data_IF_182851438080
#
_entry.id   IF_182851438080
#
_cell.length_a   1.000
_cell.length_b   1.000
_cell.length_c   1.000
_cell.angle_alpha   90.00
_cell.angle_beta   90.00
_cell.angle_gamma   90.00
#
_symmetry.space_group_name_H-M   'P 1'
#
loop_
_entity.id
_entity.type
_entity.pdbx_description
1 polymer ?
#
# COMPACT_ATOMS: atom_id res chain seq x y z
N UNK A 1 -40.05 25.94 3.03
CA UNK A 1 -39.90 25.86 1.86
C UNK A 1 -38.49 25.31 1.80
N UNK A 2 -38.41 24.32 1.49
CA UNK A 2 -37.06 22.81 1.17
C UNK A 2 -36.33 22.89 0.78
N UNK A 3 -35.31 22.74 0.25
CA UNK A 3 -34.52 22.01 -0.71
C UNK A 3 -33.25 22.67 -0.68
N UNK A 4 -31.90 22.27 -0.50
CA UNK A 4 -31.57 21.41 -0.75
C UNK A 4 -30.23 20.88 0.40
N UNK A 5 -30.43 19.41 0.61
CA UNK A 5 -29.05 18.76 1.25
C UNK A 5 -29.22 17.56 0.56
N UNK A 6 -28.78 17.11 -0.87
CA UNK A 6 -28.66 16.14 -1.63
C UNK A 6 -27.31 15.63 -1.84
N UNK A 7 -27.00 14.36 -1.95
CA UNK A 7 -25.50 13.56 -2.75
C UNK A 7 -24.48 13.98 -1.34
N UNK A 8 -23.64 13.04 -1.32
CA UNK A 8 -23.87 11.40 -1.26
C UNK A 8 -22.65 10.70 0.02
N UNK A 9 -23.36 9.96 1.05
CA UNK A 9 -22.70 10.12 1.62
C UNK A 9 -22.17 8.19 1.73
N UNK A 10 -20.99 8.23 0.79
CA UNK A 10 -20.73 6.72 0.85
C UNK A 10 -19.79 6.19 1.37
N UNK A 11 -20.27 4.82 2.30
CA UNK A 11 -19.65 4.22 3.16
C UNK A 11 -18.10 3.57 3.27
N UNK A 12 -17.37 3.99 3.90
CA UNK A 12 -15.82 3.56 4.72
C UNK A 12 -16.29 1.88 4.95
N UNK A 13 -15.41 1.63 3.99
CA UNK A 13 -15.27 -0.11 4.24
C UNK A 13 -14.43 -0.92 5.52
N UNK A 14 -14.87 -0.45 6.43
CA UNK A 14 -14.99 -1.14 8.02
C UNK A 14 -15.88 -1.39 8.79
N UNK A 15 -16.80 -2.57 8.76
CA UNK A 15 -17.98 -2.62 9.63
C UNK A 15 -16.70 -3.98 9.99
N UNK A 16 -16.62 -3.77 11.38
CA UNK A 16 -16.28 -4.68 12.31
C UNK A 16 -18.20 -5.48 12.94
N UNK A 17 -18.17 -6.06 13.09
CA UNK A 17 -18.91 -7.04 12.89
C UNK A 17 -19.01 -7.17 14.51
N UNK A 18 -19.58 -6.49 15.76
CA UNK A 18 -19.91 -6.56 17.04
C UNK A 18 -21.60 -6.76 16.53
N UNK A 19 -21.75 -8.17 17.14
CA UNK A 19 -23.61 -8.52 17.25
C UNK A 19 -23.22 -8.69 18.29
N UNK A 20 -24.36 -8.32 19.25
CA UNK A 20 -24.80 -8.71 20.40
C UNK A 20 -25.55 -9.77 20.30
N UNK A 21 -25.31 -10.48 21.24
CA UNK A 21 -25.44 -12.20 21.85
C UNK A 21 -26.80 -11.47 23.01
N UNK A 22 -28.27 -11.48 22.57
CA UNK A 22 -29.05 -11.48 23.32
C UNK A 22 -30.14 -13.03 23.88
N UNK A 23 -29.88 -13.31 25.10
CA UNK A 23 -30.43 -14.36 25.05
C UNK A 23 -32.05 -14.64 25.01
N UNK A 24 -32.49 -15.34 24.20
CA UNK A 24 -33.87 -15.46 24.97
C UNK A 24 -34.54 -16.86 23.88
N UNK A 25 -35.21 -18.05 24.11
CA UNK A 25 -36.31 -18.81 23.16
C UNK A 25 -35.46 -20.28 22.79
N UNK A 26 -35.78 -20.69 24.44
CA UNK A 26 -35.17 -22.00 24.12
C UNK A 26 -37.33 -22.57 24.02
N UNK A 27 -37.42 -23.51 22.97
CA UNK A 27 -37.84 -24.30 22.58
C UNK A 27 -38.53 -25.03 21.76
N UNK A 28 -37.75 -26.43 21.77
CA UNK A 28 -38.82 -27.74 21.71
C UNK A 28 -38.94 -28.07 19.77
N UNK A 29 -38.46 -29.32 19.77
CA UNK A 29 -39.25 -29.97 18.45
C UNK A 29 -38.15 -30.44 17.36
N UNK A 30 -38.50 -31.10 16.32
CA UNK A 30 -37.66 -32.52 17.00
C UNK A 30 -36.73 -32.82 15.87
N UNK A 31 -36.33 -33.94 16.34
CA UNK A 31 -35.00 -34.94 15.21
C UNK A 31 -35.06 -35.58 14.17
N UNK A 32 -34.82 -34.59 12.83
CA UNK A 32 -35.05 -34.83 12.11
C UNK A 32 -33.89 -35.17 11.29
N UNK A 33 -33.30 -36.27 10.86
CA UNK A 33 -31.93 -36.86 9.92
C UNK A 33 -31.00 -35.91 9.17
N UNK A 34 -32.29 -34.81 8.60
CA UNK A 34 -31.22 -34.20 7.69
C UNK A 34 -30.15 -33.30 8.55
N UNK A 35 -29.98 -33.22 9.55
CA UNK A 35 -29.05 -32.59 10.61
C UNK A 35 -27.48 -33.19 10.79
N UNK A 36 -27.87 -34.62 10.41
CA UNK A 36 -26.68 -35.64 10.52
C UNK A 36 -25.73 -35.03 9.48
N UNK A 37 -26.21 -35.27 7.71
CA UNK A 37 -25.87 -34.88 6.82
C UNK A 37 -25.10 -33.31 6.74
N UNK A 38 -25.65 -32.09 7.07
CA UNK A 38 -25.20 -30.86 7.28
C UNK A 38 -23.94 -30.95 8.33
N UNK A 39 -23.45 -31.84 9.65
CA UNK A 39 -22.64 -32.38 10.46
C UNK A 39 -21.51 -32.63 9.69
N UNK A 40 -21.65 -33.69 8.74
CA UNK A 40 -20.44 -34.32 8.40
C UNK A 40 -19.72 -33.74 6.66
N UNK A 41 -20.43 -33.15 6.69
CA UNK A 41 -20.22 -31.52 5.39
C UNK A 41 -19.23 -30.75 5.80
N UNK A 42 -19.50 -29.80 7.19
CA UNK A 42 -18.55 -29.67 8.33
C UNK A 42 -17.29 -30.26 8.45
N UNK A 43 -17.12 -31.00 8.23
CA UNK A 43 -15.81 -31.65 9.08
C UNK A 43 -14.79 -32.00 8.21
N UNK A 44 -15.43 -32.33 6.80
CA UNK A 44 -14.34 -32.69 5.47
C UNK A 44 -13.42 -30.66 5.25
N UNK A 45 -14.68 -29.89 5.48
CA UNK A 45 -14.22 -28.48 5.23
C UNK A 45 -13.29 -28.02 6.35
N UNK A 46 -12.35 -28.95 6.98
CA UNK A 46 -11.61 -28.17 8.30
C UNK A 46 -9.97 -28.87 8.11
N UNK A 47 -9.64 -29.82 7.30
CA UNK A 47 -8.52 -30.50 6.68
C UNK A 47 -7.61 -29.89 5.82
N UNK A 48 -8.41 -29.11 4.91
CA UNK A 48 -7.87 -28.45 4.05
C UNK A 48 -7.03 -27.33 3.84
N UNK A 49 -7.38 -26.38 5.33
CA UNK A 49 -7.06 -25.19 6.35
C UNK A 49 -5.21 -25.59 6.52
N UNK A 50 -5.09 -26.74 6.50
CA UNK A 50 -3.46 -26.61 7.11
C UNK A 50 -2.46 -26.52 5.66
N UNK A 51 -2.79 -25.32 5.17
CA UNK A 51 -1.65 -24.75 4.07
C UNK A 51 -0.24 -24.45 5.20
N UNK A 52 0.76 -25.23 5.20
CA UNK A 52 2.27 -25.33 5.94
C UNK A 52 2.34 -23.45 5.98
N UNK A 53 2.45 -23.64 7.61
CA UNK A 53 3.25 -22.03 8.13
C UNK A 53 4.41 -22.04 7.58
N UNK A 54 5.19 -22.58 6.28
CA UNK A 54 6.46 -22.34 5.86
C UNK A 54 6.38 -21.33 4.98
N UNK A 55 5.14 -21.06 4.30
CA UNK A 55 5.04 -20.27 3.54
C UNK A 55 5.51 -18.54 3.61
N UNK A 56 5.67 -18.28 5.07
CA UNK A 56 5.28 -16.96 5.82
C UNK A 56 6.63 -16.59 5.61
N UNK A 57 7.92 -17.00 5.07
CA UNK A 57 9.44 -16.62 5.03
C UNK A 57 10.00 -16.55 3.72
N UNK A 58 9.13 -16.44 2.28
CA UNK A 58 9.73 -15.94 1.52
C UNK A 58 9.56 -14.26 1.86
N UNK A 59 11.30 -14.26 1.54
CA UNK A 59 11.48 -12.58 1.01
C UNK A 59 10.34 -12.22 0.19
N UNK A 60 9.68 -10.78 0.89
CA UNK A 60 8.59 -10.30 0.08
C UNK A 60 9.19 -9.46 -1.05
N UNK A 61 8.99 -10.61 -2.42
CA UNK A 61 9.67 -10.06 -3.64
C UNK A 61 10.46 -8.53 -3.59
N UNK A 62 11.53 -8.46 -2.54
CA UNK A 62 12.52 -7.24 -2.68
C UNK A 62 13.08 -7.13 -4.00
N UNK A 63 12.43 -5.99 -4.71
CA UNK A 63 13.26 -5.44 -6.04
C UNK A 63 14.78 -5.43 -5.31
N UNK A 64 15.89 -5.62 -6.41
CA UNK A 64 16.86 -5.41 -5.92
C UNK A 64 17.61 -4.14 -6.10
N UNK A 65 18.62 -4.48 -4.97
CA UNK A 65 19.61 -2.34 -5.03
C UNK A 65 19.83 -1.92 -6.24
N UNK A 66 20.13 -2.56 -7.31
CA UNK A 66 19.80 -1.70 -8.78
C UNK A 66 19.15 -1.03 -9.12
N UNK A 67 18.03 -1.91 -9.37
CA UNK A 67 16.39 -1.29 -9.52
C UNK A 67 16.09 -0.50 -9.28
N UNK A 68 15.92 -0.35 -7.14
CA UNK A 68 15.86 0.89 -6.74
C UNK A 68 16.52 1.92 -6.99
N UNK A 69 18.37 1.75 -6.78
CA UNK A 69 19.06 3.04 -7.06
C UNK A 69 18.56 3.39 -8.69
N UNK A 70 18.19 2.78 -9.94
CA UNK A 70 17.59 3.66 -11.16
C UNK A 70 16.19 4.00 -10.92
N UNK A 71 15.17 3.64 -10.05
CA UNK A 71 13.94 4.35 -9.83
C UNK A 71 14.44 5.70 -9.00
N UNK A 72 14.73 5.63 -7.91
CA UNK A 72 14.87 6.61 -7.28
C UNK A 72 16.15 7.51 -7.90
N UNK A 73 16.93 7.31 -8.63
CA UNK A 73 17.43 8.01 -9.45
C UNK A 73 16.47 9.10 -10.51
N UNK A 74 15.61 7.62 -11.02
CA UNK A 74 14.53 8.51 -12.59
C UNK A 74 13.94 9.59 -11.28
N UNK A 75 13.17 9.77 -10.17
CA UNK A 75 12.25 10.27 -9.16
C UNK A 75 13.00 11.33 -8.83
N UNK A 76 14.54 11.60 -8.55
CA UNK A 76 15.11 12.62 -8.44
C UNK A 76 15.47 13.53 -9.76
N UNK A 77 15.68 12.84 -10.81
CA UNK A 77 15.80 13.80 -11.83
C UNK A 77 14.24 14.36 -12.62
N UNK A 78 13.32 13.74 -12.01
CA UNK A 78 11.39 14.39 -12.42
C UNK A 78 10.78 14.36 -10.95
N UNK A 79 11.36 15.12 -10.46
CA UNK A 79 10.62 15.68 -8.81
C UNK A 79 9.50 16.48 -9.04
N UNK A 80 9.71 17.02 -10.12
CA UNK A 80 8.74 18.41 -10.17
C UNK A 80 7.22 17.67 -11.22
N UNK A 81 7.14 16.50 -11.61
CA UNK A 81 6.71 15.19 -12.26
C UNK A 81 6.76 14.35 -12.42
N UNK A 82 6.65 13.58 -11.18
CA UNK A 82 7.07 11.88 -10.78
C UNK A 82 6.16 11.00 -11.40
N UNK A 83 5.24 11.59 -12.78
CA UNK A 83 4.68 10.35 -13.63
C UNK A 83 5.37 9.78 -14.89
N UNK A 84 5.86 8.49 -14.81
CA UNK A 84 6.49 7.73 -15.14
C UNK A 84 5.75 7.61 -16.70
N UNK A 85 6.31 7.69 -17.85
CA UNK A 85 5.92 7.32 -18.96
C UNK A 85 6.18 5.97 -19.67
N UNK A 86 5.82 5.01 -20.89
CA UNK A 86 5.88 3.83 -21.18
C UNK A 86 7.28 4.01 -21.84
N UNK A 87 7.73 4.79 -22.21
CA UNK A 87 9.28 4.59 -22.67
C UNK A 87 10.32 5.01 -21.00
N UNK A 88 9.54 5.64 -20.14
CA UNK A 88 10.71 5.80 -18.97
C UNK A 88 10.83 4.16 -18.63
N UNK A 89 9.31 3.49 -18.83
CA UNK A 89 9.57 2.26 -18.24
C UNK A 89 10.16 1.19 -19.53
N UNK A 90 10.49 1.35 -20.27
CA UNK A 90 11.81 0.40 -21.83
C UNK A 90 13.15 1.20 -21.20
N UNK A 91 13.46 2.14 -20.61
CA UNK A 91 14.83 3.07 -20.41
C UNK A 91 15.43 2.54 -18.72
N UNK A 92 14.14 2.41 -18.20
CA UNK A 92 14.49 1.67 -16.69
C UNK A 92 14.93 -0.02 -16.62
N UNK A 93 14.57 -0.44 -17.63
CA UNK A 93 15.14 -1.40 -18.29
C UNK A 93 14.31 -3.03 -17.25
N UNK A 94 13.54 -2.74 -17.31
CA UNK A 94 12.59 -3.83 -16.68
C UNK A 94 11.79 -4.44 -17.44
N UNK A 95 12.32 -5.67 -18.57
CA UNK A 95 12.25 -6.72 -19.84
C UNK A 95 11.66 -7.59 -18.71
N UNK A 96 12.29 -8.07 -17.24
CA UNK A 96 10.82 -9.15 -16.44
C UNK A 96 10.17 -8.48 -15.65
N UNK A 97 9.65 -7.35 -15.73
CA UNK A 97 8.27 -6.80 -14.66
C UNK A 97 7.63 -6.62 -16.01
N UNK A 98 5.96 -6.84 -14.59
CA UNK A 98 4.73 -6.29 -15.09
C UNK A 98 4.52 -5.49 -15.43
N UNK A 99 4.19 -4.50 -16.22
CA UNK A 99 3.42 -2.99 -16.72
C UNK A 99 2.89 -2.57 -14.89
N UNK A 100 2.03 -3.25 -14.75
CA UNK A 100 0.89 -2.98 -13.56
C UNK A 100 2.20 -2.44 -12.24
N UNK A 101 3.16 -3.45 -12.03
CA UNK A 101 4.10 -3.29 -10.71
C UNK A 101 5.09 -1.95 -11.11
N UNK A 102 5.37 -2.15 -11.86
CA UNK A 102 5.95 -0.38 -12.40
C UNK A 102 4.92 0.85 -11.88
N UNK A 103 3.76 0.59 -12.19
CA UNK A 103 2.88 1.75 -11.82
C UNK A 103 2.32 1.95 -10.86
N UNK A 104 2.32 0.35 -10.27
CA UNK A 104 2.00 0.52 -8.42
C UNK A 104 3.21 1.04 -7.87
N UNK A 105 4.47 0.58 -8.16
CA UNK A 105 5.24 0.85 -7.97
C UNK A 105 5.24 2.67 -7.47
N UNK A 106 5.45 3.31 -8.58
CA UNK A 106 5.60 4.82 -8.85
C UNK A 106 4.47 5.61 -7.95
N UNK A 107 3.50 4.82 -8.35
CA UNK A 107 2.04 5.37 -7.19
C UNK A 107 2.34 5.22 -5.23
N UNK A 108 2.61 3.70 -5.36
CA UNK A 108 2.86 3.68 -4.02
C UNK A 108 4.27 4.93 -2.92
N UNK A 109 5.49 5.08 -4.08
CA UNK A 109 6.09 5.70 -3.81
C UNK A 109 6.27 6.92 -3.53
N UNK A 110 5.17 7.37 -4.32
CA UNK A 110 4.86 8.76 -4.68
C UNK A 110 3.67 8.98 -3.09
N UNK A 111 2.95 8.56 -2.79
CA UNK A 111 1.83 7.98 -1.30
C UNK A 111 2.94 8.21 -0.36
N UNK A 112 3.97 7.21 -0.32
CA UNK A 112 4.75 7.26 1.14
C UNK A 112 5.86 8.06 1.21
N UNK A 113 6.46 8.58 -0.15
CA UNK A 113 7.59 9.18 0.18
C UNK A 113 7.55 10.75 -0.62
N UNK A 114 6.61 10.75 -1.16
CA UNK A 114 7.08 12.62 -1.87
C UNK A 114 5.38 13.48 -0.83
N UNK A 115 5.73 14.35 -0.77
CA UNK A 115 4.33 15.40 -0.23
C UNK A 115 3.55 15.80 -1.26
N UNK A 116 2.71 16.38 -1.75
CA UNK A 116 1.88 17.09 -3.37
C UNK A 116 1.01 18.01 -2.32
N UNK A 117 2.16 19.30 -2.64
CA UNK A 117 1.46 20.78 -1.95
C UNK A 117 0.29 21.46 -3.43
N UNK A 118 -0.54 22.25 -3.28
CA UNK A 118 -0.73 23.19 -4.23
C UNK A 118 -0.29 24.34 -3.94
N UNK A 119 0.13 25.17 -4.91
CA UNK A 119 0.49 26.52 -4.87
C UNK A 119 -0.60 27.40 -5.23
N UNK A 120 -0.33 28.46 -5.01
CA UNK A 120 -1.26 29.85 -4.90
C UNK A 120 -1.90 30.26 -6.51
N UNK A 121 -1.15 29.30 -7.57
CA UNK A 121 -0.86 29.09 -8.82
C UNK A 121 -2.18 27.94 -9.28
N UNK A 122 -2.48 27.13 -8.26
CA UNK A 122 -3.54 25.95 -8.49
C UNK A 122 -2.24 24.67 -8.57
N UNK A 123 -1.25 25.19 -9.14
CA UNK A 123 -0.14 24.06 -9.86
C UNK A 123 -0.04 22.99 -8.70
N UNK A 124 0.52 21.97 -8.89
CA UNK A 124 0.54 20.92 -8.00
C UNK A 124 2.24 20.95 -8.35
N UNK A 125 2.79 20.80 -6.64
CA UNK A 125 4.11 20.89 -6.08
C UNK A 125 4.67 19.51 -5.49
N UNK A 126 5.54 18.56 -5.82
CA UNK A 126 5.66 17.68 -5.16
C UNK A 126 7.30 17.93 -4.31
N UNK A 127 7.29 17.90 -2.99
CA UNK A 127 8.25 17.32 -2.05
C UNK A 127 8.90 16.27 -1.46
N UNK A 128 9.74 16.11 -1.45
CA UNK A 128 10.35 14.44 -0.53
C UNK A 128 10.24 14.48 0.79
N UNK A 129 9.93 13.39 1.23
CA UNK A 129 9.67 13.36 2.75
C UNK A 129 11.34 12.90 3.21
N UNK A 130 11.32 12.99 4.75
CA UNK A 130 12.40 12.23 5.23
C UNK A 130 12.76 11.03 4.95
N UNK A 131 11.60 10.15 5.00
CA UNK A 131 11.89 8.37 4.44
C UNK A 131 12.97 8.84 2.66
N UNK A 132 12.85 9.74 2.37
CA UNK A 132 12.85 9.87 0.71
C UNK A 132 14.11 9.76 0.63
N UNK A 133 14.83 10.88 1.40
CA UNK A 133 16.42 11.09 1.34
C UNK A 133 16.88 10.00 2.77
N UNK A 134 16.46 9.95 3.81
CA UNK A 134 17.02 8.45 4.36
C UNK A 134 17.49 7.09 3.22
N UNK A 135 16.58 6.82 2.33
CA UNK A 135 16.81 5.92 1.68
C UNK A 135 17.63 6.08 -0.10
N UNK A 136 18.08 7.30 -0.10
CA UNK A 136 19.18 7.87 -1.32
C UNK A 136 20.13 7.87 -0.98
N UNK A 137 20.46 8.54 1.03
CA UNK A 137 21.97 8.21 1.19
C UNK A 137 21.92 6.51 1.58
N UNK A 138 21.17 5.83 1.98
CA UNK A 138 21.25 4.31 1.75
C UNK A 138 21.69 3.62 0.43
N UNK A 139 21.43 4.43 -0.36
CA UNK A 139 21.51 3.75 -1.98
C UNK A 139 22.87 4.52 -2.49
N UNK A 140 23.28 5.84 -1.44
CA UNK A 140 24.39 6.30 -2.09
C UNK A 140 24.40 7.47 -3.60
N UNK A 141 23.13 7.45 -3.32
CA UNK A 141 22.50 8.88 -4.26
C UNK A 141 22.96 9.76 -3.98
N UNK A 142 23.16 10.87 -5.37
CA UNK A 142 23.63 12.15 -4.71
C UNK A 142 22.26 13.01 -5.30
N UNK A 143 21.77 14.09 -4.49
CA UNK A 143 20.15 14.99 -5.05
C UNK A 143 21.04 16.27 -5.31
N UNK A 144 20.89 17.00 -6.50
CA UNK A 144 21.43 18.04 -6.77
C UNK A 144 20.51 19.55 -6.48
N UNK A 145 19.39 19.28 -5.70
CA UNK A 145 18.71 20.41 -5.04
C UNK A 145 19.28 20.49 -3.96
N UNK A 146 18.83 21.44 -2.90
CA UNK A 146 19.17 21.93 -1.82
C UNK A 146 18.23 21.32 -0.86
N UNK A 147 18.47 20.10 0.27
CA UNK A 147 17.77 19.46 1.14
C UNK A 147 17.50 20.40 2.29
N UNK A 148 16.48 20.67 2.90
CA UNK A 148 16.26 21.33 3.75
C UNK A 148 16.15 21.42 5.25
N UNK A 149 16.95 22.32 5.75
CA UNK A 149 17.19 22.21 7.29
C UNK A 149 16.73 21.12 8.35
N UNK A 150 15.42 21.16 8.23
CA UNK A 150 14.64 20.27 9.07
C UNK A 150 14.87 18.82 8.80
N UNK A 151 15.23 18.19 7.47
CA UNK A 151 15.43 17.16 6.97
C UNK A 151 16.93 16.73 7.58
N UNK A 152 17.93 17.30 7.04
CA UNK A 152 19.70 17.48 7.27
C UNK A 152 19.59 17.67 8.67
N UNK A 153 18.92 18.01 9.81
CA UNK A 153 18.86 17.55 11.47
C UNK A 153 18.92 16.15 11.04
N UNK A 154 17.26 15.62 10.74
CA UNK A 154 17.07 13.99 11.12
C UNK A 154 18.47 13.26 10.48
N UNK A 155 18.49 13.56 9.36
CA UNK A 155 19.99 12.58 8.83
C UNK A 155 20.82 12.42 9.25
N UNK A 156 21.46 13.87 10.45
CA UNK A 156 22.65 13.64 10.65
C UNK A 156 22.55 12.77 12.34
N UNK A 157 21.79 12.80 12.85
CA UNK A 157 21.47 12.05 14.00
C UNK A 157 21.04 10.92 13.89
N UNK A 158 21.17 10.18 12.17
CA UNK A 158 21.10 8.79 12.49
C UNK A 158 22.58 7.80 12.12
N UNK A 159 23.44 8.76 12.16
CA UNK A 159 25.12 8.05 12.14
C UNK A 159 25.93 8.06 13.81
N UNK A 160 25.12 7.42 14.74
CA UNK A 160 25.01 7.17 16.03
C UNK A 160 24.95 5.44 16.18
#
# INVERSE_FOLDING_TARGET
MSEEALYENQPTKRRRIELMADKSIAARIPESPAAASYAQSHKIAQSDKYVSRSSKNRPRNTRSIAQKTKFYKWIIDHIDHPFPTDKDRQHLCIDAFDKKDFYWWFSNHRHRNLVCTVDDQGKKQYRPKLTFYKTCQRLGLDIPWAIPEEIKRHLKRTNV
#
